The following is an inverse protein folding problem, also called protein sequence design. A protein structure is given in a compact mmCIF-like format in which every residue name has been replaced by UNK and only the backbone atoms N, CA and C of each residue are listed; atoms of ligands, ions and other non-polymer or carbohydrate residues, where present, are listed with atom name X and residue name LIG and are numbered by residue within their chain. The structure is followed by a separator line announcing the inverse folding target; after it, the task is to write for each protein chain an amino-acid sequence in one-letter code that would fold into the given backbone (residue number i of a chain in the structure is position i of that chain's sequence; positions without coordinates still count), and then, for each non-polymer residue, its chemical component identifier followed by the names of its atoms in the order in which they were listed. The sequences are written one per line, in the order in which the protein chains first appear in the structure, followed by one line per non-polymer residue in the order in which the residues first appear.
data_IF_773111117123
#
_entry.id   IF_773111117123
#
_cell.length_a   1.000
_cell.length_b   1.000
_cell.length_c   1.000
_cell.angle_alpha   90.00
_cell.angle_beta   90.00
_cell.angle_gamma   90.00
#
_symmetry.space_group_name_H-M   'P 1'
#
loop_
_entity.id
_entity.type
_entity.pdbx_description
1 polymer ?
#
# COMPACT_ATOMS: atom_id res chain seq x y z
N UNK A 1 -0.61 -25.80 17.53
CA UNK A 1 0.40 -24.89 16.98
C UNK A 1 2.08 -24.75 17.02
N UNK A 2 2.48 -24.91 16.01
CA UNK A 2 4.18 -24.61 16.46
C UNK A 2 5.07 -23.00 16.38
N UNK A 3 5.76 -22.69 17.18
CA UNK A 3 6.14 -21.40 17.23
C UNK A 3 7.74 -21.29 17.09
N UNK A 4 8.17 -20.41 16.82
CA UNK A 4 9.90 -19.86 16.67
C UNK A 4 10.09 -18.96 15.80
N UNK A 5 11.23 -18.38 15.97
CA UNK A 5 11.95 -17.06 15.75
C UNK A 5 10.84 -15.81 15.72
N UNK A 6 9.92 -15.50 16.58
CA UNK A 6 8.62 -14.91 16.66
C UNK A 6 7.58 -14.75 15.51
N UNK A 7 6.92 -16.24 15.02
CA UNK A 7 6.09 -16.50 14.24
C UNK A 7 5.93 -17.60 15.11
N UNK A 8 4.13 -17.77 14.63
CA UNK A 8 3.59 -19.27 15.13
C UNK A 8 3.13 -19.42 13.97
N UNK A 9 3.27 -20.81 13.56
CA UNK A 9 3.01 -21.81 12.67
C UNK A 9 1.49 -22.17 13.10
N UNK A 10 0.76 -22.48 12.18
CA UNK A 10 -1.03 -23.03 12.47
C UNK A 10 -1.12 -23.81 11.81
N UNK A 11 -1.79 -24.83 12.19
CA UNK A 11 -2.12 -26.26 11.89
C UNK A 11 -2.44 -26.26 10.70
N UNK A 12 -3.43 -25.87 10.13
CA UNK A 12 -3.83 -25.93 8.39
C UNK A 12 -3.00 -25.73 7.06
N UNK A 13 -1.83 -25.51 7.37
CA UNK A 13 -1.12 -25.64 5.84
C UNK A 13 0.08 -26.52 6.32
N UNK A 14 0.78 -26.55 5.20
CA UNK A 14 2.29 -27.37 4.72
C UNK A 14 3.50 -26.68 5.46
N UNK A 15 3.67 -26.45 6.54
CA UNK A 15 4.27 -25.91 7.28
C UNK A 15 5.88 -26.26 6.29
N UNK A 16 6.27 -27.13 5.73
CA UNK A 16 7.51 -27.48 4.59
C UNK A 16 7.49 -26.47 3.64
N UNK A 17 6.65 -25.78 3.29
CA UNK A 17 5.96 -25.03 2.11
C UNK A 17 6.50 -23.24 2.51
N UNK A 18 6.72 -22.94 3.71
CA UNK A 18 7.05 -21.53 4.21
C UNK A 18 8.39 -21.38 3.94
N UNK A 19 8.99 -20.23 3.24
CA UNK A 19 10.02 -19.58 3.25
C UNK A 19 11.07 -19.61 4.36
N UNK A 20 10.81 -19.78 5.25
CA UNK A 20 11.62 -20.11 7.00
C UNK A 20 11.67 -21.46 6.42
N UNK A 21 11.50 -22.27 6.11
CA UNK A 21 11.85 -23.62 5.87
C UNK A 21 12.42 -24.31 4.08
N UNK A 22 12.05 -23.31 3.72
CA UNK A 22 13.04 -22.87 2.11
C UNK A 22 14.01 -22.90 2.17
N UNK A 23 14.58 -21.51 2.93
CA UNK A 23 15.56 -21.24 3.01
C UNK A 23 17.20 -21.53 3.66
N UNK A 24 18.35 -21.38 3.05
CA UNK A 24 19.46 -22.52 3.06
C UNK A 24 19.61 -22.22 4.92
N UNK A 25 19.46 -22.82 5.76
CA UNK A 25 20.13 -22.92 7.15
C UNK A 25 21.37 -23.41 7.82
N UNK A 26 21.68 -22.08 7.89
CA UNK A 26 23.57 -21.74 8.49
C UNK A 26 22.92 -22.80 10.13
N UNK A 27 21.62 -22.74 10.90
CA UNK A 27 21.36 -23.09 12.23
C UNK A 27 20.20 -24.19 11.97
N UNK A 28 20.17 -24.77 12.74
CA UNK A 28 18.84 -25.58 12.97
C UNK A 28 18.16 -24.75 13.52
N UNK A 29 16.89 -25.26 12.61
CA UNK A 29 15.29 -24.58 13.07
C UNK A 29 14.42 -24.99 14.39
N UNK A 30 14.40 -24.08 15.89
CA UNK A 30 13.72 -24.23 16.62
C UNK A 30 12.60 -24.08 16.57
N UNK A 31 11.70 -24.85 16.63
CA UNK A 31 10.07 -24.63 17.38
C UNK A 31 10.04 -25.26 18.63
N UNK A 32 9.19 -24.57 19.28
CA UNK A 32 8.36 -25.24 20.27
C UNK A 32 6.95 -25.32 20.11
N UNK A 33 6.21 -26.27 20.12
CA UNK A 33 4.89 -26.79 20.47
C UNK A 33 4.17 -26.06 21.48
N UNK A 34 3.30 -24.83 21.19
CA UNK A 34 2.34 -24.30 21.87
C UNK A 34 0.66 -24.60 22.01
N UNK A 35 0.06 -24.45 23.04
CA UNK A 35 -1.39 -24.34 22.52
C UNK A 35 -2.18 -23.38 22.31
N UNK A 36 -2.96 -23.67 21.66
CA UNK A 36 -4.15 -22.27 21.36
C UNK A 36 -4.31 -21.55 22.07
N UNK A 37 -4.43 -21.20 23.46
CA UNK A 37 -4.43 -20.72 24.43
C UNK A 37 -3.14 -19.98 24.22
N UNK A 38 -2.15 -20.24 24.51
CA UNK A 38 -1.06 -19.52 24.79
C UNK A 38 -0.20 -18.01 23.70
N UNK A 39 -1.18 -18.89 22.43
CA UNK A 39 -0.63 -18.13 21.46
C UNK A 39 -0.33 -16.92 21.51
N UNK A 40 -1.39 -15.97 22.00
CA UNK A 40 -1.79 -14.65 22.45
C UNK A 40 -0.35 -13.72 22.79
N UNK A 41 -0.36 -14.82 24.42
CA UNK A 41 0.93 -14.54 25.51
C UNK A 41 2.33 -14.42 24.92
N UNK A 42 2.45 -15.78 23.70
CA UNK A 42 3.66 -15.90 23.14
C UNK A 42 3.74 -14.70 22.10
N UNK A 43 2.89 -14.97 21.33
CA UNK A 43 2.98 -13.53 19.83
C UNK A 43 3.59 -12.10 21.28
N UNK A 44 3.09 -11.85 21.74
CA UNK A 44 3.00 -10.72 23.06
C UNK A 44 4.91 -11.00 23.12
N UNK A 45 5.34 -11.66 23.55
CA UNK A 45 6.10 -12.20 24.45
C UNK A 45 7.47 -12.22 23.43
N UNK A 46 7.33 -12.62 21.82
CA UNK A 46 8.26 -13.33 21.24
C UNK A 46 8.16 -12.44 19.90
N UNK A 47 7.21 -11.58 19.33
CA UNK A 47 6.86 -11.17 18.12
C UNK A 47 7.71 -9.94 18.00
N UNK A 48 8.54 -10.50 16.71
CA UNK A 48 9.60 -9.12 16.49
C UNK A 48 8.81 -7.84 15.13
N UNK A 49 8.56 -7.19 16.11
CA UNK A 49 7.89 -5.59 15.26
C UNK A 49 8.57 -5.38 13.70
N UNK A 50 7.63 -5.24 12.63
CA UNK A 50 8.72 -4.83 11.59
C UNK A 50 8.80 -5.87 10.66
N UNK A 51 8.86 -7.00 10.77
CA UNK A 51 9.10 -8.07 9.59
C UNK A 51 8.75 -7.75 7.61
N UNK A 52 7.44 -7.43 8.15
CA UNK A 52 6.84 -6.89 7.35
C UNK A 52 7.72 -5.79 5.92
N UNK A 53 8.92 -4.92 7.05
CA UNK A 53 9.66 -4.01 5.96
C UNK A 53 10.86 -4.71 5.62
N UNK A 54 10.89 -3.95 3.90
CA UNK A 54 11.79 -4.05 3.17
C UNK A 54 13.48 -3.72 3.85
N UNK A 55 13.19 -2.75 4.15
CA UNK A 55 14.59 -1.94 4.16
C UNK A 55 14.82 -2.03 6.01
N UNK A 56 15.83 -2.89 6.10
CA UNK A 56 16.82 -3.04 7.47
C UNK A 56 16.44 -1.89 8.05
N UNK A 57 15.38 -1.64 8.85
CA UNK A 57 15.46 -0.35 9.44
C UNK A 57 15.85 -1.06 11.64
N UNK A 58 16.84 -0.99 11.98
CA UNK A 58 17.11 -1.04 13.14
C UNK A 58 16.88 0.35 13.98
N UNK A 59 15.12 -0.33 14.96
CA UNK A 59 15.29 1.00 15.68
C UNK A 59 15.93 0.93 16.33
N UNK A 60 16.44 2.14 17.12
CA UNK A 60 17.67 2.23 18.81
C UNK A 60 16.46 1.72 19.79
N UNK A 61 17.27 1.88 21.26
CA UNK A 61 16.20 1.55 22.57
C UNK A 61 15.58 2.68 22.54
N UNK A 62 14.46 2.20 22.99
CA UNK A 62 13.57 3.39 23.57
C UNK A 62 14.05 4.24 24.31
N UNK A 63 15.54 3.92 25.15
CA UNK A 63 16.08 4.63 26.32
C UNK A 63 17.04 5.35 25.46
N UNK A 64 17.49 5.52 24.26
CA UNK A 64 17.79 6.25 23.44
C UNK A 64 17.84 7.28 22.85
N UNK A 65 16.30 7.17 22.62
CA UNK A 65 15.41 8.25 21.78
C UNK A 65 15.63 9.85 21.85
N UNK A 66 16.22 10.26 20.98
CA UNK A 66 16.36 12.22 21.29
C UNK A 66 14.84 12.22 22.00
N UNK A 67 14.97 13.73 22.59
CA UNK A 67 13.53 14.25 22.96
C UNK A 67 12.98 14.94 21.92
N UNK A 68 13.83 15.98 21.20
CA UNK A 68 13.49 16.28 20.14
C UNK A 68 12.55 15.33 19.17
N UNK A 69 10.79 15.86 18.73
CA UNK A 69 10.55 15.01 17.89
C UNK A 69 11.18 14.73 16.79
N UNK A 70 11.38 15.70 15.94
CA UNK A 70 12.19 15.51 14.46
C UNK A 70 13.16 14.85 14.55
N UNK A 71 14.28 14.22 15.90
CA UNK A 71 15.43 13.78 15.64
C UNK A 71 14.70 12.58 15.93
N UNK A 72 13.91 12.28 16.61
CA UNK A 72 13.12 11.32 17.25
C UNK A 72 12.62 10.49 16.60
N UNK A 73 11.68 11.08 15.03
CA UNK A 73 11.30 10.27 13.99
C UNK A 73 12.22 9.88 13.14
N UNK A 74 13.96 10.72 13.21
CA UNK A 74 14.57 10.36 12.01
C UNK A 74 15.25 9.05 12.27
N UNK A 75 14.82 9.01 13.50
CA UNK A 75 15.77 7.40 14.35
C UNK A 75 14.93 6.77 14.56
N UNK A 76 13.76 7.04 14.23
CA UNK A 76 12.91 5.71 14.27
C UNK A 76 12.39 5.05 12.97
N UNK A 77 12.14 6.02 12.09
CA UNK A 77 12.26 5.95 10.71
C UNK A 77 13.33 6.13 9.76
N UNK A 78 12.95 5.55 8.78
CA UNK A 78 13.92 6.06 7.37
C UNK A 78 13.60 6.90 6.23
N UNK A 79 13.46 8.54 7.18
CA UNK A 79 12.92 9.68 6.48
C UNK A 79 14.31 10.04 5.59
N UNK A 80 13.81 10.93 4.64
CA UNK A 80 14.37 11.37 3.68
C UNK A 80 14.23 12.23 3.58
N UNK A 81 15.34 13.04 3.55
CA UNK A 81 15.25 15.08 2.77
C UNK A 81 14.25 15.81 3.88
N UNK A 82 14.24 15.55 5.21
CA UNK A 82 12.72 15.96 5.92
C UNK A 82 13.27 17.49 6.19
N UNK A 83 11.76 18.47 5.87
CA UNK A 83 11.70 19.46 6.13
C UNK A 83 10.77 19.83 7.70
N UNK A 84 11.24 20.96 8.61
CA UNK A 84 11.12 21.06 9.41
C UNK A 84 9.58 21.38 9.63
N UNK A 85 8.93 21.12 10.83
CA UNK A 85 7.60 21.05 11.18
C UNK A 85 7.61 20.92 12.46
N UNK A 86 6.45 21.63 13.05
CA UNK A 86 5.80 21.88 14.81
C UNK A 86 5.36 19.94 14.58
N UNK A 87 4.75 19.28 13.91
CA UNK A 87 3.77 18.46 13.98
C UNK A 87 4.42 16.92 14.38
N UNK A 88 5.90 16.67 14.11
CA UNK A 88 6.96 15.89 14.07
C UNK A 88 6.38 14.71 15.76
N UNK A 89 6.12 15.32 16.27
CA UNK A 89 5.77 14.47 17.60
C UNK A 89 4.16 13.39 17.17
N UNK A 90 3.21 14.37 16.83
CA UNK A 90 2.38 13.75 16.32
C UNK A 90 2.45 12.53 15.41
N UNK A 91 3.31 13.21 14.14
CA UNK A 91 3.98 12.19 13.13
C UNK A 91 4.44 10.31 13.83
N UNK A 92 5.24 10.94 14.57
CA UNK A 92 5.64 9.76 15.44
C UNK A 92 4.65 9.10 16.55
N UNK A 93 4.00 9.80 17.26
CA UNK A 93 2.88 9.04 17.36
C UNK A 93 1.63 8.12 16.62
N UNK A 94 1.14 8.83 15.69
CA UNK A 94 0.16 8.00 14.24
C UNK A 94 1.30 7.49 13.70
N UNK A 95 2.42 7.25 13.33
CA UNK A 95 2.86 6.26 12.90
C UNK A 95 3.39 4.70 13.81
N UNK A 96 4.01 5.17 14.37
CA UNK A 96 3.98 4.13 15.25
C UNK A 96 2.49 3.10 15.64
N UNK A 97 1.33 3.89 15.95
CA UNK A 97 -0.15 3.07 16.02
C UNK A 97 -0.04 2.62 14.40
N UNK A 98 -0.01 3.07 13.55
CA UNK A 98 -0.06 2.25 12.80
C UNK A 98 0.72 1.27 12.11
N UNK A 99 2.31 1.50 12.42
CA UNK A 99 3.04 0.01 12.49
C UNK A 99 2.70 -0.65 13.39
N UNK A 100 2.37 -0.51 14.42
CA UNK A 100 2.15 -1.66 15.54
C UNK A 100 0.58 -2.47 15.17
N UNK A 101 -0.19 -1.61 14.48
CA UNK A 101 -1.32 -2.37 14.27
C UNK A 101 -1.10 -3.47 12.74
N UNK A 102 -0.59 -2.86 11.81
CA UNK A 102 -0.05 -3.92 10.69
C UNK A 102 0.63 -5.26 11.73
N UNK A 103 1.62 -4.96 12.63
CA UNK A 103 2.30 -5.82 13.43
C UNK A 103 0.89 -6.60 14.22
N UNK A 104 0.28 -6.21 14.60
CA UNK A 104 -0.91 -6.68 15.18
C UNK A 104 -1.87 -7.66 14.12
N UNK A 105 -2.33 -7.11 13.57
CA UNK A 105 -3.41 -7.62 12.27
C UNK A 105 -2.95 -8.04 11.37
N UNK A 106 -1.97 -8.11 11.03
CA UNK A 106 -0.91 -8.62 9.64
C UNK A 106 0.24 -9.20 9.74
N UNK A 107 1.14 -9.26 10.46
CA UNK A 107 2.22 -10.22 10.75
C UNK A 107 1.38 -11.51 10.94
N UNK A 108 0.52 -11.92 11.61
CA UNK A 108 -0.14 -12.96 11.83
C UNK A 108 -0.76 -13.68 10.73
N UNK A 109 -1.58 -13.09 9.38
CA UNK A 109 -2.15 -13.38 8.57
C UNK A 109 -1.42 -14.33 7.61
N UNK A 110 -0.35 -14.59 7.61
CA UNK A 110 0.85 -15.71 7.21
C UNK A 110 0.11 -17.17 6.78
N UNK A 111 -1.08 -17.23 7.51
CA UNK A 111 -2.12 -18.36 7.63
C UNK A 111 -3.63 -18.00 7.74
N UNK A 112 -3.87 -16.91 6.86
CA UNK A 112 -5.36 -16.43 6.75
C UNK A 112 -5.47 -16.65 5.05
N UNK A 113 -6.27 -16.65 4.35
CA UNK A 113 -7.00 -16.30 3.33
C UNK A 113 -6.42 -15.30 2.24
N UNK A 114 -6.59 -13.80 3.43
CA UNK A 114 -5.90 -12.29 3.17
C UNK A 114 -5.02 -12.65 3.38
N UNK A 115 -3.88 -13.24 3.58
CA UNK A 115 -2.66 -13.12 3.29
C UNK A 115 -2.02 -12.44 2.08
N UNK A 116 -2.48 -13.47 1.11
CA UNK A 116 -2.34 -13.30 -0.52
C UNK A 116 -2.50 -12.08 -0.97
N UNK A 117 -3.62 -11.20 -0.96
CA UNK A 117 -4.08 -9.80 -1.22
C UNK A 117 -2.95 -9.04 -0.47
N UNK A 118 -2.88 -9.10 0.86
CA UNK A 118 -1.62 -8.14 1.69
C UNK A 118 -0.10 -8.31 1.24
N UNK A 119 -0.17 -9.61 0.78
CA UNK A 119 1.38 -9.80 -0.13
C UNK A 119 1.60 -8.88 -1.24
N UNK A 120 0.06 -9.00 -1.89
CA UNK A 120 0.19 -8.71 -3.75
C UNK A 120 0.38 -7.28 -3.14
N UNK A 121 -0.16 -6.28 -2.13
CA UNK A 121 -0.21 -4.72 -1.86
C UNK A 121 1.53 -4.36 -1.56
N UNK A 122 2.26 -5.31 -0.66
CA UNK A 122 3.39 -5.30 -0.81
C UNK A 122 4.20 -5.53 -1.62
N UNK A 123 4.17 -6.30 -2.59
CA UNK A 123 5.19 -6.56 -3.98
C UNK A 123 5.00 -5.30 -4.88
N UNK A 124 3.43 -5.20 -4.98
CA UNK A 124 3.25 -4.01 -6.19
C UNK A 124 3.50 -2.41 -5.83
N UNK A 125 3.68 -2.35 -4.19
CA UNK A 125 4.03 -0.89 -3.93
C UNK A 125 5.82 -0.56 -3.96
N UNK A 126 6.28 -2.17 -3.63
CA UNK A 126 8.04 -2.01 -4.62
C UNK A 126 7.94 -1.63 -5.68
N UNK A 127 7.06 -2.51 -6.56
CA UNK A 127 7.13 -2.65 -8.03
C UNK A 127 6.80 -1.93 -8.89
N UNK A 128 5.77 -0.55 -8.15
CA UNK A 128 5.49 0.63 -8.65
C UNK A 128 6.13 1.37 -8.54
N UNK A 129 7.56 1.28 -8.28
CA UNK A 129 9.03 2.25 -8.20
C UNK A 129 9.72 1.68 -9.37
N UNK A 130 9.52 0.58 -10.05
CA UNK A 130 9.67 0.42 -11.23
C UNK A 130 9.95 1.16 -12.44
N UNK A 131 10.84 1.60 -12.94
CA UNK A 131 11.51 3.04 -13.86
C UNK A 131 11.49 4.16 -13.49
N UNK A 132 11.84 4.42 -11.92
CA UNK A 132 12.00 5.49 -11.37
C UNK A 132 13.63 5.58 -11.68
N UNK A 133 14.83 5.86 -12.63
CA UNK A 133 15.75 6.03 -12.53
C UNK A 133 16.37 6.47 -12.22
N UNK A 134 16.11 7.60 -10.93
CA UNK A 134 16.60 8.73 -10.33
C UNK A 134 16.46 7.76 -8.70
N UNK A 135 15.68 6.94 -8.34
CA UNK A 135 15.85 6.08 -6.63
C UNK A 135 16.69 5.05 -6.69
N UNK A 136 17.77 5.29 -5.53
CA UNK A 136 18.37 3.54 -5.33
C UNK A 136 17.80 2.89 -5.10
N UNK A 137 17.72 1.82 -5.03
CA UNK A 137 17.06 0.49 -4.49
C UNK A 137 16.64 0.61 -2.70
N UNK A 138 17.51 0.72 -2.19
CA UNK A 138 17.31 1.45 -0.90
C UNK A 138 16.32 2.04 -0.68
N UNK A 139 15.82 3.37 -1.61
CA UNK A 139 15.22 4.23 -1.38
C UNK A 139 13.85 3.86 -1.85
N UNK A 140 13.64 3.12 -2.49
CA UNK A 140 12.28 1.98 -3.52
C UNK A 140 11.87 1.44 -2.22
N UNK A 141 12.80 0.45 -1.25
CA UNK A 141 12.25 -0.32 -0.17
C UNK A 141 11.75 0.65 0.55
N UNK A 142 12.32 2.07 1.33
CA UNK A 142 12.00 2.84 2.38
C UNK A 142 10.48 3.33 1.91
N UNK A 143 9.95 3.85 0.61
CA UNK A 143 9.26 4.07 0.12
C UNK A 143 7.86 3.55 0.13
N UNK A 144 8.19 2.04 -0.36
CA UNK A 144 7.29 1.00 -0.10
C UNK A 144 6.81 0.67 0.93
N UNK A 145 8.10 0.86 2.19
CA UNK A 145 7.51 0.42 3.26
C UNK A 145 6.90 1.37 4.23
N UNK A 146 6.87 2.60 3.62
CA UNK A 146 6.14 3.53 4.25
C UNK A 146 4.51 3.80 3.75
N UNK A 147 4.29 2.68 3.20
CA UNK A 147 2.74 2.14 3.05
C UNK A 147 2.30 1.02 3.77
N UNK A 148 1.24 1.26 5.00
CA UNK A 148 0.86 0.95 5.67
C UNK A 148 -1.23 0.40 5.82
N UNK A 149 -0.97 -0.84 5.96
CA UNK A 149 -2.54 -1.44 5.93
C UNK A 149 -3.12 -1.28 6.73
N UNK A 150 -4.08 -0.73 6.96
CA UNK A 150 -4.96 0.16 7.77
C UNK A 150 -6.17 -0.71 8.29
N UNK A 151 -6.75 -1.55 7.36
CA UNK A 151 -7.81 -2.06 7.21
C UNK A 151 -7.87 -2.98 5.84
N UNK A 152 -8.13 -4.24 5.52
CA UNK A 152 -8.31 -5.17 4.87
C UNK A 152 -9.60 -6.22 4.89
N UNK A 153 -10.98 -5.89 3.90
CA UNK A 153 -11.91 -7.01 4.94
C UNK A 153 -11.93 -7.08 2.93
N UNK A 154 -12.01 -9.13 3.01
CA UNK A 154 -11.35 -10.03 2.05
C UNK A 154 -12.73 -10.99 1.71
N UNK A 155 -13.65 -10.96 0.66
CA UNK A 155 -13.96 -12.07 0.55
C UNK A 155 -13.51 -13.16 -0.73
N UNK A 156 -13.54 -14.07 -1.05
CA UNK A 156 -12.89 -14.56 -2.44
C UNK A 156 -13.23 -16.22 -2.62
N UNK A 157 -13.55 -17.11 -3.63
CA UNK A 157 -13.82 -18.04 -3.60
C UNK A 157 -12.87 -19.10 -4.31
N UNK A 158 -11.23 -18.99 -3.57
CA UNK A 158 -10.46 -19.75 -3.98
C UNK A 158 -9.46 -19.28 -5.59
N UNK A 159 -9.94 -18.57 -6.24
CA UNK A 159 -9.85 -18.56 -7.38
C UNK A 159 -10.08 -17.27 -8.23
N UNK A 160 -11.06 -15.75 -6.99
CA UNK A 160 -11.21 -14.90 -7.64
C UNK A 160 -11.49 -13.73 -6.49
N UNK A 161 -11.02 -12.46 -6.23
CA UNK A 161 -11.71 -12.09 -5.33
C UNK A 161 -12.93 -11.39 -5.68
N UNK A 162 -13.91 -11.62 -4.23
CA UNK A 162 -15.51 -11.37 -4.28
C UNK A 162 -15.83 -10.17 -4.18
N UNK A 163 -15.10 -9.60 -3.05
CA UNK A 163 -15.13 -8.49 -2.55
C UNK A 163 -14.11 -8.02 -2.08
N UNK A 164 -13.18 -7.01 -1.79
CA UNK A 164 -12.38 -6.32 -0.82
C UNK A 164 -12.54 -4.66 -0.64
N UNK A 165 -12.67 -4.04 0.49
CA UNK A 165 -12.36 -3.42 1.11
C UNK A 165 -10.56 -3.29 1.96
N UNK A 166 -10.41 -2.11 1.38
CA UNK A 166 -8.91 -2.04 2.05
C UNK A 166 -8.75 -0.29 2.25
N UNK A 167 -8.34 -0.04 3.00
CA UNK A 167 -7.70 0.93 3.69
C UNK A 167 -5.93 1.46 3.89
N UNK A 168 -5.34 1.92 3.21
CA UNK A 168 -4.02 2.21 3.37
C UNK A 168 -3.85 3.51 3.36
N UNK A 169 -2.25 3.52 4.24
CA UNK A 169 -1.90 4.91 4.81
C UNK A 169 -0.18 5.21 4.06
N UNK A 170 -0.35 5.78 3.19
CA UNK A 170 1.35 5.94 2.59
C UNK A 170 1.73 7.40 3.52
N UNK A 171 2.40 7.14 4.34
CA UNK A 171 3.34 7.92 5.50
C UNK A 171 4.19 8.98 4.25
N UNK A 172 4.26 10.13 4.04
CA UNK A 172 5.36 10.92 3.65
C UNK A 172 6.76 10.85 4.72
N UNK A 173 8.25 10.85 3.67
CA UNK A 173 9.40 10.23 4.30
C UNK A 173 10.14 11.46 4.61
N UNK A 174 9.27 13.07 4.25
CA UNK A 174 10.04 14.00 4.30
C UNK A 174 9.37 15.07 4.78
N UNK A 175 8.17 14.57 5.41
CA UNK A 175 7.22 15.76 6.34
C UNK A 175 6.26 14.81 7.24
N UNK A 176 5.59 15.36 8.03
CA UNK A 176 4.60 15.10 9.14
C UNK A 176 3.42 14.78 8.39
N UNK A 177 3.39 14.53 7.33
CA UNK A 177 1.58 14.75 6.22
C UNK A 177 1.85 12.44 6.27
N UNK A 178 0.55 12.62 5.45
CA UNK A 178 0.16 11.64 4.82
C UNK A 178 -0.78 11.53 3.87
N UNK A 179 -0.92 10.29 3.43
CA UNK A 179 -2.06 10.68 2.21
C UNK A 179 -2.72 8.73 2.68
N UNK A 180 -3.73 8.41 3.10
CA UNK A 180 -4.63 7.69 3.07
C UNK A 180 -5.27 7.20 1.49
N UNK A 181 -5.75 5.95 1.24
CA UNK A 181 -5.78 5.40 -0.10
C UNK A 181 -7.22 4.91 0.60
N UNK A 182 -8.05 3.93 -0.51
CA UNK A 182 -8.91 3.43 0.09
C UNK A 182 -9.48 2.70 -1.22
N UNK A 183 -10.01 1.68 -1.63
CA UNK A 183 -10.71 0.60 -2.30
C UNK A 183 -11.57 0.08 -1.83
N UNK A 184 -13.12 -0.13 -2.38
CA UNK A 184 -14.18 -0.70 -2.45
C UNK A 184 -14.17 -1.38 -3.80
N UNK A 185 -13.92 -2.75 -3.82
CA UNK A 185 -14.48 -3.74 -5.12
C UNK A 185 -15.11 -4.41 -4.66
N UNK A 186 -16.53 -4.76 -5.84
CA UNK A 186 -17.79 -5.72 -5.43
C UNK A 186 -17.37 -6.46 -6.49
N UNK A 187 -17.84 -7.87 -6.47
CA UNK A 187 -17.83 -8.44 -7.67
C UNK A 187 -19.07 -10.28 -7.87
N UNK A 188 -19.38 -10.03 -6.41
CA UNK A 188 -20.11 -11.36 -6.19
C UNK A 188 -21.43 -11.18 -6.94
N UNK A 189 -22.23 -10.21 -7.02
CA UNK A 189 -23.19 -9.87 -7.43
C UNK A 189 -23.83 -8.84 -8.05
N UNK A 190 -22.88 -7.69 -8.04
CA UNK A 190 -22.99 -6.38 -8.94
C UNK A 190 -21.48 -5.95 -9.34
N UNK A 191 -20.88 -5.97 -10.32
CA UNK A 191 -19.83 -5.35 -10.98
C UNK A 191 -19.28 -4.05 -10.49
N UNK A 192 -18.47 -3.92 -9.68
CA UNK A 192 -18.43 -2.17 -9.09
C UNK A 192 -17.21 -2.10 -8.42
N UNK A 193 -16.37 -0.64 -8.33
CA UNK A 193 -15.53 -0.09 -7.30
C UNK A 193 -15.67 1.02 -7.62
N UNK A 194 -14.90 1.72 -6.27
CA UNK A 194 -14.76 3.49 -6.27
C UNK A 194 -13.38 3.00 -5.16
N UNK A 195 -12.33 3.94 -6.14
CA UNK A 195 -11.14 4.62 -5.45
C UNK A 195 -11.17 5.70 -4.80
N UNK A 196 -10.53 6.11 -3.52
CA UNK A 196 -10.20 7.55 -3.57
C UNK A 196 -8.93 7.38 -2.53
N UNK A 197 -8.97 8.74 -2.51
CA UNK A 197 -7.81 9.33 -1.66
C UNK A 197 -8.12 10.76 -0.58
N UNK A 198 -7.33 10.46 0.58
CA UNK A 198 -7.39 11.95 1.43
C UNK A 198 -5.99 12.30 2.21
N UNK A 199 -5.59 13.62 1.49
CA UNK A 199 -4.60 14.14 1.95
C UNK A 199 -4.80 14.61 3.69
N UNK A 200 -4.14 14.32 4.27
CA UNK A 200 -3.68 14.35 5.63
C UNK A 200 -2.48 15.54 6.13
N UNK A 201 -2.75 16.67 5.82
CA UNK A 201 -1.45 17.91 6.22
C UNK A 201 -1.35 18.27 7.63
N UNK A 202 -1.78 17.49 8.00
CA UNK A 202 -1.35 17.14 9.63
C UNK A 202 -1.24 16.19 9.78
N UNK A 203 -0.66 15.20 10.60
CA UNK A 203 -0.98 13.79 11.36
C UNK A 203 -2.22 13.43 12.25
N UNK A 204 -2.48 12.79 11.87
CA UNK A 204 -4.36 12.01 11.97
C UNK A 204 -3.89 10.80 12.82
N UNK A 205 -5.37 10.28 13.23
CA UNK A 205 -5.25 8.96 13.89
C UNK A 205 -5.65 8.46 12.79
N UNK A 206 -4.41 6.90 12.63
CA UNK A 206 -4.83 5.98 11.27
C UNK A 206 -6.52 5.17 11.25
N UNK A 207 -7.25 5.62 10.10
CA UNK A 207 -8.67 4.63 9.97
C UNK A 207 -8.52 3.90 9.24
N UNK A 208 -8.87 2.62 10.72
CA UNK A 208 -9.30 1.38 10.62
C UNK A 208 -10.91 0.98 10.11
N UNK A 209 -11.31 2.03 9.58
CA UNK A 209 -13.23 1.79 8.91
C UNK A 209 -13.03 2.96 8.16
N UNK A 210 -13.69 3.10 6.35
CA UNK A 210 -14.33 3.84 6.06
C UNK A 210 -15.50 4.08 6.63
N UNK A 211 -15.46 5.39 6.61
CA UNK A 211 -16.84 6.04 7.86
C UNK A 211 -18.42 6.40 7.15
N UNK A 212 -18.43 6.05 5.52
CA UNK A 212 -19.37 6.23 4.92
C UNK A 212 -19.43 4.91 3.44
N UNK A 213 -19.90 3.79 3.91
CA UNK A 213 -20.41 3.24 3.29
C UNK A 213 -21.79 3.64 2.56
N UNK A 214 -21.60 4.50 1.36
CA UNK A 214 -23.06 5.03 0.81
C UNK A 214 -22.97 3.53 -0.42
N UNK A 215 -24.37 3.10 -0.37
CA UNK A 215 -24.71 2.31 -1.90
C UNK A 215 -24.52 2.87 -3.34
N UNK A 216 -24.03 4.31 -3.27
CA UNK A 216 -24.08 5.04 -4.59
C UNK A 216 -22.38 4.71 -4.34
N UNK A 217 -21.60 4.00 -5.50
CA UNK A 217 -20.36 3.80 -6.05
C UNK A 217 -19.52 5.85 -5.99
N UNK A 218 -20.11 6.09 -7.08
CA UNK A 218 -19.76 7.13 -7.48
C UNK A 218 -19.61 8.16 -6.32
N UNK A 219 -20.25 8.35 -5.06
CA UNK A 219 -20.00 9.13 -4.22
C UNK A 219 -19.26 8.97 -2.84
N UNK A 220 -18.61 7.74 -3.12
CA UNK A 220 -18.61 6.71 -1.61
C UNK A 220 -17.63 7.85 -1.53
N UNK A 221 -16.61 8.60 -2.00
CA UNK A 221 -14.96 9.01 -1.68
C UNK A 221 -15.95 11.26 -2.10
N UNK A 222 -16.97 11.37 -1.38
CA UNK A 222 -17.20 12.80 -1.52
C UNK A 222 -17.32 13.89 -0.37
N UNK A 223 -16.42 13.16 0.53
CA UNK A 223 -16.86 13.95 1.94
C UNK A 223 -15.80 13.85 3.20
N UNK A 224 -15.58 14.45 3.81
CA UNK A 224 -14.60 14.52 5.10
C UNK A 224 -13.03 14.69 4.95
N UNK A 225 -12.59 15.37 3.49
CA UNK A 225 -11.66 15.62 2.87
C UNK A 225 -10.83 14.52 1.96
N UNK A 226 -11.83 13.41 1.53
CA UNK A 226 -11.79 12.44 0.58
C UNK A 226 -12.11 13.14 -0.70
N UNK A 227 -11.41 12.82 -1.62
CA UNK A 227 -11.36 13.17 -2.75
C UNK A 227 -11.59 11.49 -3.53
N UNK A 228 -12.53 11.56 -4.77
CA UNK A 228 -12.39 10.22 -6.18
C UNK A 228 -10.72 10.38 -6.56
N UNK A 229 -10.25 9.25 -6.32
CA UNK A 229 -9.29 8.51 -7.45
C UNK A 229 -10.08 8.18 -8.81
N UNK A 230 -10.84 7.08 -8.98
CA UNK A 230 -11.78 6.70 -9.79
C UNK A 230 -12.58 5.68 -9.62
N UNK A 231 -13.66 5.67 -10.40
CA UNK A 231 -14.55 4.46 -10.15
C UNK A 231 -15.40 3.85 -10.98
N UNK A 232 -16.28 2.53 -11.41
CA UNK A 232 -16.52 1.95 -12.44
C UNK A 232 -18.00 1.18 -11.75
N UNK A 233 -19.00 1.18 -12.35
CA UNK A 233 -19.92 0.26 -12.35
C UNK A 233 -20.70 -0.30 -13.41
N UNK A 234 -21.75 -1.29 -13.25
CA UNK A 234 -22.38 -1.51 -14.51
C UNK A 234 -23.95 -1.35 -14.00
N UNK A 235 -24.87 -0.27 -14.76
CA UNK A 235 -26.07 0.68 -13.92
C UNK A 235 -26.95 -0.73 -14.49
N UNK A 236 -28.51 -0.50 -14.43
CA UNK A 236 -29.61 -1.08 -14.26
C UNK A 236 -30.22 -2.39 -15.63
N UNK A 237 -28.48 -1.50 -16.88
CA UNK A 237 -28.78 -1.96 -18.30
C UNK A 237 -27.95 -2.38 -18.73
N UNK A 238 -26.85 -3.47 -17.78
CA UNK A 238 -26.07 -3.50 -17.86
C UNK A 238 -24.90 -2.94 -18.43
N UNK A 239 -24.91 -1.47 -18.48
CA UNK A 239 -24.15 -0.57 -19.50
C UNK A 239 -22.75 -0.28 -18.18
N UNK A 240 -21.61 -0.49 -18.61
CA UNK A 240 -20.11 0.12 -18.05
C UNK A 240 -20.54 1.63 -17.58
N UNK A 241 -20.40 2.15 -16.50
CA UNK A 241 -20.40 3.26 -16.20
C UNK A 241 -19.08 3.09 -15.43
N UNK A 242 -18.04 4.87 -15.48
CA UNK A 242 -17.06 4.73 -14.95
C UNK A 242 -16.96 6.03 -15.27
N UNK A 243 -15.86 6.85 -14.51
CA UNK A 243 -15.07 7.78 -14.33
C UNK A 243 -13.72 7.82 -13.03
N UNK A 244 -12.47 8.60 -14.09
CA UNK A 244 -11.17 8.88 -13.57
C UNK A 244 -11.49 10.36 -13.31
N UNK A 245 -12.06 11.05 -12.00
CA UNK A 245 -12.04 12.54 -11.66
C UNK A 245 -11.57 13.37 -11.49
N UNK A 246 -10.00 12.72 -10.55
CA UNK A 246 -8.54 12.64 -10.54
C UNK A 246 -7.90 14.01 -11.13
N UNK A 247 -7.58 14.71 -11.33
CA UNK A 247 -7.12 15.92 -12.18
C UNK A 247 -5.58 15.71 -11.86
N UNK A 248 -4.61 16.46 -12.40
CA UNK A 248 -3.31 16.88 -12.36
C UNK A 248 -2.82 17.42 -11.28
N UNK A 249 -3.52 18.71 -10.71
CA UNK A 249 -3.26 19.50 -9.65
C UNK A 249 -3.47 18.35 -8.46
N UNK A 250 -4.56 17.29 -8.36
CA UNK A 250 -4.69 16.48 -7.29
C UNK A 250 -3.64 15.61 -7.00
N UNK A 251 -2.95 15.04 -8.54
CA UNK A 251 -2.18 13.74 -8.27
C UNK A 251 -0.77 14.61 -7.87
N UNK A 252 -0.32 16.38 -8.37
CA UNK A 252 0.82 16.68 -7.78
C UNK A 252 0.60 17.10 -6.09
N UNK A 253 -0.39 17.32 -6.17
CA UNK A 253 -0.42 17.50 -4.32
C UNK A 253 -0.50 16.08 -3.34
N UNK A 254 -0.73 15.30 -4.41
CA UNK A 254 -0.24 13.75 -3.66
C UNK A 254 0.76 13.51 -3.67
N UNK A 255 1.71 13.93 -4.28
CA UNK A 255 2.95 13.81 -4.95
C UNK A 255 4.28 14.52 -3.68
N UNK A 256 3.63 16.13 -3.89
CA UNK A 256 3.97 17.09 -2.93
C UNK A 256 3.67 16.84 -1.85
N UNK A 257 3.01 15.91 -1.48
CA UNK A 257 2.77 15.59 0.33
C UNK A 257 3.74 14.49 0.82
N UNK A 258 3.82 14.04 -0.12
CA UNK A 258 4.51 12.28 0.11
C UNK A 258 5.60 12.54 -0.28
N UNK A 259 6.34 13.19 -1.13
CA UNK A 259 7.74 13.51 -1.63
C UNK A 259 8.54 14.93 -1.93
N UNK A 260 7.49 15.66 -1.15
CA UNK A 260 7.76 16.97 -1.00
C UNK A 260 7.65 17.52 -2.39
N UNK A 261 8.11 19.21 -2.34
CA UNK A 261 8.29 19.63 -3.82
C UNK A 261 9.25 19.33 -4.71
N UNK A 262 8.84 19.22 -6.33
CA UNK A 262 10.61 18.84 -7.07
C UNK A 262 10.74 19.82 -7.10
N UNK A 263 12.16 19.91 -6.28
CA UNK A 263 13.12 20.97 -5.96
C UNK A 263 14.45 19.85 -6.01
N UNK A 264 15.24 20.63 -7.13
CA UNK A 264 16.53 20.08 -7.41
C UNK A 264 17.65 19.23 -6.25
N UNK A 265 17.70 17.78 -6.47
CA UNK A 265 18.92 17.27 -5.63
C UNK A 265 17.58 16.62 -4.27
N UNK A 266 16.34 16.72 -4.47
CA UNK A 266 15.43 16.36 -3.54
C UNK A 266 14.50 15.26 -3.74
N UNK A 267 13.69 14.39 -2.70
CA UNK A 267 13.32 13.16 -3.36
C UNK A 267 11.98 13.56 -4.38
N UNK A 268 11.12 14.53 -4.09
CA UNK A 268 10.35 15.03 -4.92
C UNK A 268 10.36 15.34 -6.30
N UNK A 269 12.10 15.68 -6.89
CA UNK A 269 12.37 15.99 -7.90
C UNK A 269 12.34 14.53 -8.95
N UNK A 270 13.06 13.57 -7.45
CA UNK A 270 13.53 12.01 -8.58
C UNK A 270 12.39 10.98 -8.17
N UNK A 271 10.86 11.16 -7.77
CA UNK A 271 10.44 10.71 -7.66
C UNK A 271 9.18 10.93 -8.92
N UNK A 272 8.43 10.44 -10.26
CA UNK A 272 7.76 11.20 -11.10
C UNK A 272 6.19 11.20 -10.41
N UNK A 273 5.22 12.09 -11.31
CA UNK A 273 4.15 12.00 -11.20
C UNK A 273 3.23 10.63 -11.18
N UNK A 274 3.85 10.06 -12.42
CA UNK A 274 3.69 8.98 -12.58
C UNK A 274 4.04 8.05 -11.69
N UNK A 275 5.09 7.57 -10.87
CA UNK A 275 5.20 6.83 -9.80
C UNK A 275 4.59 7.14 -8.85
N UNK A 276 4.27 8.46 -8.75
CA UNK A 276 2.66 8.40 -7.54
C UNK A 276 1.92 7.96 -7.43
N UNK A 277 1.25 8.38 -8.96
CA UNK A 277 -0.08 7.65 -9.71
C UNK A 277 -0.01 6.17 -9.38
N UNK A 278 1.23 5.30 -9.66
CA UNK A 278 1.47 3.73 -9.94
C UNK A 278 1.39 3.40 -8.04
N UNK A 279 2.37 4.10 -7.63
CA UNK A 279 2.85 3.80 -5.80
C UNK A 279 0.72 3.95 -5.17
N UNK A 280 0.23 5.01 -5.18
CA UNK A 280 -1.46 5.19 -4.93
C UNK A 280 -2.19 4.09 -5.60
N UNK A 281 -2.02 3.42 -6.85
CA UNK A 281 -3.26 1.98 -7.63
C UNK A 281 -2.31 1.17 -6.36
N UNK A 282 -1.26 0.91 -6.34
CA UNK A 282 -0.52 -0.26 -6.10
C UNK A 282 -0.48 -0.66 -4.06
N UNK A 283 -0.73 0.84 -3.98
CA UNK A 283 -1.03 0.69 -2.20
C UNK A 283 -2.25 0.24 -2.22
N UNK A 284 -3.18 -0.60 -2.58
CA UNK A 284 -4.58 -0.45 -2.44
C UNK A 284 -4.93 -2.15 -3.16
N UNK A 285 -2.97 -2.99 -3.80
CA UNK A 285 -3.43 -4.11 -4.37
C UNK A 285 -3.04 -3.64 -5.98
N UNK A 286 -3.59 -2.90 -6.54
CA UNK A 286 -3.71 -2.38 -8.66
C UNK A 286 -2.29 -2.13 -9.04
N UNK A 287 -1.79 -3.39 -9.50
CA UNK A 287 -0.73 -3.80 -10.24
C UNK A 287 -0.97 -2.77 -11.02
N UNK A 288 -0.16 -1.68 -11.59
CA UNK A 288 -0.50 -0.41 -13.24
C UNK A 288 1.33 0.21 -13.27
N UNK A 289 0.97 0.11 -14.75
CA UNK A 289 2.06 0.54 -15.34
C UNK A 289 1.44 1.60 -16.59
N UNK A 290 2.43 2.96 -16.41
CA UNK A 290 2.45 3.34 -17.59
C UNK A 290 3.25 4.06 -18.77
N UNK A 291 3.89 3.17 -19.74
CA UNK A 291 4.82 3.07 -20.40
C UNK A 291 4.97 5.03 -20.52
N UNK A 292 6.45 5.26 -21.07
CA UNK A 292 6.63 6.24 -21.32
C UNK A 292 7.31 6.63 -23.06
N UNK A 293 7.57 5.04 -23.40
CA UNK A 293 7.41 5.05 -24.91
C UNK A 293 7.21 3.90 -25.26
N UNK A 294 7.35 3.12 -26.65
CA UNK A 294 7.11 1.58 -26.93
C UNK A 294 8.57 1.28 -26.65
N UNK A 295 9.47 1.90 -25.95
CA UNK A 295 10.46 0.28 -25.27
C UNK A 295 10.09 0.39 -24.27
N UNK A 296 9.84 1.38 -23.08
CA UNK A 296 9.06 1.31 -22.01
C UNK A 296 8.08 -0.02 -21.88
N UNK A 297 7.04 0.06 -22.58
CA UNK A 297 5.71 -0.54 -22.94
C UNK A 297 6.06 -2.28 -23.26
N UNK A 298 7.25 -2.57 -23.92
CA UNK A 298 7.53 -4.19 -24.02
C UNK A 298 8.25 -4.43 -22.91
N UNK A 299 9.16 -3.49 -21.84
CA UNK A 299 10.05 -4.19 -20.76
C UNK A 299 8.69 -4.08 -19.25
N UNK A 300 8.03 -2.89 -19.56
CA UNK A 300 6.83 -2.84 -18.24
C UNK A 300 5.51 -2.70 -18.38
N UNK A 301 5.12 -3.00 -19.57
CA UNK A 301 3.99 -2.76 -19.92
C UNK A 301 2.87 -1.38 -19.94
N UNK A 302 2.04 -1.60 -20.71
CA UNK A 302 1.14 -0.21 -20.68
C UNK A 302 -0.29 -0.18 -19.87
N UNK A 303 -0.52 -0.03 -18.47
CA UNK A 303 -2.05 -0.44 -17.97
C UNK A 303 -1.81 -1.26 -16.61
N UNK A 304 -3.62 -2.07 -16.57
CA UNK A 304 -3.64 -2.87 -15.38
C UNK A 304 -2.58 -3.94 -15.52
N UNK A 305 -2.14 -4.59 -14.25
CA UNK A 305 -1.38 -5.76 -14.58
C UNK A 305 -2.27 -6.57 -13.74
N UNK A 306 -2.58 -7.86 -14.20
CA UNK A 306 -3.08 -9.08 -13.24
C UNK A 306 -2.10 -9.56 -12.73
N UNK A 307 -1.99 -9.47 -11.44
CA UNK A 307 -1.45 -11.00 -10.57
C UNK A 307 -2.45 -12.16 -10.49
N UNK A 308 -1.88 -13.26 -11.00
CA UNK A 308 -2.73 -14.38 -10.79
C UNK A 308 -3.48 -15.05 -9.71
N UNK A 309 -2.92 -15.07 -8.73
CA UNK A 309 -2.93 -15.11 -7.30
C UNK A 309 -4.00 -14.11 -6.49
N UNK A 310 -4.23 -13.28 -6.86
CA UNK A 310 -5.26 -12.34 -6.60
C UNK A 310 -5.45 -11.17 -7.67
N UNK A 311 -6.82 -11.86 -8.36
CA UNK A 311 -7.22 -10.90 -9.26
C UNK A 311 -8.15 -10.11 -8.76
N UNK A 312 -7.96 -8.71 -9.29
CA UNK A 312 -8.94 -7.31 -9.10
C UNK A 312 -9.22 -7.34 -10.89
N UNK A 313 -10.59 -7.61 -11.27
CA UNK A 313 -11.06 -7.30 -12.75
C UNK A 313 -11.53 -6.44 -12.76
N UNK A 314 -10.99 -5.18 -12.97
CA UNK A 314 -11.14 -3.42 -13.41
C UNK A 314 -11.93 -3.08 -14.51
N UNK A 315 -12.44 -4.23 -15.32
CA UNK A 315 -13.47 -4.06 -16.70
C UNK A 315 -14.03 -5.38 -16.75
N UNK A 316 -15.33 -5.15 -16.94
CA UNK A 316 -16.46 -5.95 -17.33
C UNK A 316 -16.56 -6.38 -19.05
N UNK A 317 -15.71 -5.80 -19.47
CA UNK A 317 -15.55 -5.38 -21.32
C UNK A 317 -14.28 -4.89 -21.25
N UNK A 318 -14.60 -3.85 -22.48
CA UNK A 318 -13.56 -3.01 -23.18
C UNK A 318 -13.23 -1.52 -22.11
N UNK A 319 -14.30 -1.14 -21.71
CA UNK A 319 -13.90 -0.04 -20.46
C UNK A 319 -13.28 -0.19 -19.19
N UNK A 320 -12.02 -0.08 -18.99
CA UNK A 320 -11.95 0.05 -17.40
C UNK A 320 -11.89 1.09 -17.14
N UNK A 321 -12.21 1.56 -16.06
CA UNK A 321 -12.62 2.70 -15.56
C UNK A 321 -11.35 3.30 -14.61
N UNK A 322 -10.37 2.89 -14.56
CA UNK A 322 -8.99 3.64 -14.80
C UNK A 322 -8.24 3.61 -16.15
N UNK A 323 -8.06 3.95 -16.85
CA UNK A 323 -7.56 3.98 -18.41
C UNK A 323 -6.43 4.65 -17.91
N UNK A 324 -5.33 4.07 -19.12
CA UNK A 324 -3.85 4.18 -18.95
C UNK A 324 -3.76 5.83 -19.73
N UNK A 325 -4.63 6.44 -20.72
CA UNK A 325 -4.69 7.15 -21.24
C UNK A 325 -5.40 8.67 -20.49
N UNK A 326 -5.96 8.16 -19.12
CA UNK A 326 -5.88 9.61 -18.43
C UNK A 326 -5.00 9.44 -17.41
N UNK A 327 -4.44 8.22 -17.15
CA UNK A 327 -3.48 8.61 -15.92
C UNK A 327 -2.16 9.39 -16.85
N UNK A 328 -1.65 8.53 -18.43
CA UNK A 328 -0.96 10.01 -18.80
C UNK A 328 -1.21 11.24 -18.83
N UNK A 329 -2.43 11.59 -19.14
CA UNK A 329 -2.60 13.06 -18.94
C UNK A 329 -2.87 13.87 -17.78
N UNK A 330 -3.01 12.76 -16.55
CA UNK A 330 -2.65 13.78 -14.99
C UNK A 330 -1.17 13.37 -14.78
N UNK A 331 -0.31 12.75 -15.29
CA UNK A 331 0.99 12.62 -15.57
C UNK A 331 1.59 13.61 -16.33
N UNK A 332 0.51 14.12 -17.43
CA UNK A 332 1.90 14.94 -18.19
C UNK A 332 2.59 14.81 -19.29
N UNK A 333 2.22 13.10 -19.42
CA UNK A 333 3.04 12.13 -20.32
C UNK A 333 1.67 11.68 -21.71
N UNK A 334 2.55 12.48 -22.52
CA UNK A 334 1.85 12.27 -24.41
C UNK A 334 1.39 10.93 -24.39
N UNK A 335 0.38 10.92 -25.31
CA UNK A 335 -0.23 9.52 -26.06
C UNK A 335 1.18 8.65 -26.60
N UNK A 336 0.85 7.50 -26.55
CA UNK A 336 1.85 6.15 -27.52
C UNK A 336 1.81 7.01 -29.14
N UNK A 337 2.80 6.81 -28.86
CA UNK A 337 2.50 7.45 -30.83
C UNK A 337 2.23 5.60 -31.88
N UNK A 338 0.87 5.17 -32.23
CA UNK A 338 0.28 4.77 -33.19
C UNK A 338 1.69 4.64 -34.04
N UNK A 339 2.05 3.41 -34.37
CA UNK A 339 2.90 2.83 -35.20
C UNK A 339 2.11 2.60 -36.86
#
# INVERSE_FOLDING_TARGET
NLAGDGTVFWEHKYISELDYFQQPQTQPIELILISAYEVDNWLAANRKPGRWKRFPHQSPDVSALPANPHARAQALFPLLDTSDSPHWAGYVTHRQAAEAHVDEKFEGLEYDDSATYWYMINDATLESLNGEDNLAEEECKKIADAVTNMSLELEDDEMRILDVSVITRIHSLVSPKSVDVHLSYYHYRAWRYSLGFRINEEPVVPLTRFPKETASVNRMHSGQGWKTFGWFYLDDKDEERCACPMSARDLKQVHDTLFGPAKKGKLGERVSLRGTAKLMLASVGIGFDVALDKEDEKQNGDGHRVNYEARLDLSAGQKSGIRVAHIRKICGIPPLAEE
#
